data_IF_154077083031
#
_entry.id   IF_154077083031
#
_cell.length_a   1.000
_cell.length_b   1.000
_cell.length_c   1.000
_cell.angle_alpha   90.00
_cell.angle_beta   90.00
_cell.angle_gamma   90.00
#
_symmetry.space_group_name_H-M   'P 1'
#
loop_
_entity.id
_entity.type
_entity.pdbx_description
1 polymer ?
#
# COMPACT_ATOMS: atom_id res chain seq x y z
N UNK A 1 -16.86 10.40 39.17
CA UNK A 1 -15.63 9.96 38.27
C UNK A 1 -15.29 8.22 37.38
N UNK A 2 -15.76 9.20 36.08
CA UNK A 2 -16.14 8.32 35.19
C UNK A 2 -14.86 8.34 34.08
N UNK A 3 -13.89 7.27 33.86
CA UNK A 3 -13.17 6.72 33.18
C UNK A 3 -12.90 7.42 32.18
N UNK A 4 -11.10 7.98 31.71
CA UNK A 4 -10.94 8.35 30.56
C UNK A 4 -10.63 7.19 29.43
N UNK A 5 -11.81 7.14 28.35
CA UNK A 5 -11.32 5.68 27.36
C UNK A 5 -10.66 6.57 26.54
N UNK A 6 -9.12 6.43 26.54
CA UNK A 6 -8.11 6.76 25.94
C UNK A 6 -8.30 5.94 24.10
N UNK A 7 -8.93 6.16 23.35
CA UNK A 7 -9.60 5.45 22.25
C UNK A 7 -8.08 5.66 21.68
N UNK A 8 -6.93 5.16 21.31
CA UNK A 8 -5.89 5.60 20.72
C UNK A 8 -6.46 5.47 19.21
N UNK A 9 -6.64 6.10 18.85
CA UNK A 9 -7.03 6.69 17.63
C UNK A 9 -6.11 5.22 16.43
N UNK A 10 -6.48 4.22 16.01
CA UNK A 10 -5.61 3.35 14.97
C UNK A 10 -6.41 3.64 14.22
N UNK A 11 -5.84 4.73 13.55
CA UNK A 11 -6.31 5.78 11.88
C UNK A 11 -4.42 5.07 11.47
N UNK A 12 -4.59 3.99 11.37
CA UNK A 12 -3.64 2.93 10.49
C UNK A 12 -4.15 3.14 8.80
N UNK A 13 -4.33 4.47 8.82
CA UNK A 13 -4.74 4.88 7.25
C UNK A 13 -4.02 5.30 6.38
N UNK A 14 -2.87 5.91 6.96
CA UNK A 14 -2.26 6.89 6.06
C UNK A 14 -2.25 6.50 4.31
N UNK A 15 -3.12 7.21 3.61
CA UNK A 15 -3.30 7.20 2.54
C UNK A 15 -1.99 7.64 1.48
N UNK A 16 -1.38 6.57 0.50
CA UNK A 16 -0.49 6.88 -0.15
C UNK A 16 -1.28 7.39 -1.71
N UNK A 17 -1.08 8.60 -2.53
CA UNK A 17 -1.37 9.08 -3.52
C UNK A 17 -0.30 9.19 -3.95
N UNK A 18 -0.53 8.06 -5.46
CA UNK A 18 0.75 8.26 -6.52
C UNK A 18 0.19 8.79 -7.58
N UNK A 19 0.58 9.92 -8.71
CA UNK A 19 0.17 10.06 -9.69
C UNK A 19 1.39 9.37 -10.81
N UNK A 20 0.88 8.82 -11.78
CA UNK A 20 1.22 7.94 -12.75
C UNK A 20 0.41 8.45 -14.19
N UNK A 21 1.19 8.24 -15.32
CA UNK A 21 0.00 8.23 -16.59
C UNK A 21 -1.10 7.53 -16.22
N UNK A 22 -1.77 7.53 -17.35
CA UNK A 22 -3.18 6.96 -17.19
C UNK A 22 -3.09 5.82 -18.55
N UNK A 23 -2.45 5.87 -19.23
CA UNK A 23 -1.64 4.13 -20.23
C UNK A 23 -1.29 3.08 -19.01
N UNK A 24 -0.26 3.74 -17.97
CA UNK A 24 0.96 2.95 -17.15
C UNK A 24 -0.45 2.16 -16.02
N UNK A 25 -0.96 3.26 -15.63
CA UNK A 25 -2.26 3.04 -14.64
C UNK A 25 -3.32 1.49 -15.12
N UNK A 26 -3.81 1.91 -15.98
CA UNK A 26 -4.89 1.06 -17.21
C UNK A 26 -3.70 -0.35 -17.15
N UNK A 27 -2.73 -0.23 -18.18
CA UNK A 27 -1.86 -1.54 -18.38
C UNK A 27 -2.00 -2.27 -16.75
N UNK A 28 -1.59 -1.38 -15.82
CA UNK A 28 -1.03 -1.89 -14.49
C UNK A 28 -2.72 -2.78 -13.71
N UNK A 29 -3.65 -2.30 -13.63
CA UNK A 29 -5.06 -2.75 -13.36
C UNK A 29 -5.44 -4.07 -13.80
N UNK A 30 -5.38 -3.77 -15.51
CA UNK A 30 -6.04 -5.05 -16.44
C UNK A 30 -4.87 -6.07 -16.24
N UNK A 31 -3.34 -6.11 -15.76
CA UNK A 31 -2.52 -7.12 -15.11
C UNK A 31 -3.11 -7.53 -13.84
N UNK A 32 -3.46 -6.65 -13.01
CA UNK A 32 -3.88 -7.29 -11.80
C UNK A 32 -4.81 -8.19 -11.67
N UNK A 33 -6.11 -7.09 -12.37
CA UNK A 33 -7.37 -8.36 -13.02
C UNK A 33 -6.89 -9.80 -13.30
N UNK A 34 -5.97 -9.91 -14.55
CA UNK A 34 -5.62 -11.19 -15.26
C UNK A 34 -5.16 -11.91 -14.07
N UNK A 35 -4.10 -11.64 -13.14
CA UNK A 35 -3.35 -12.55 -12.15
C UNK A 35 -4.57 -12.69 -10.72
N UNK A 36 -5.72 -12.82 -10.55
CA UNK A 36 -6.67 -12.73 -9.69
C UNK A 36 -6.03 -11.46 -8.08
N UNK A 37 -4.92 -10.60 -8.19
CA UNK A 37 -4.85 -9.70 -7.57
C UNK A 37 -5.52 -8.18 -7.46
N UNK A 38 -4.67 -7.56 -6.62
CA UNK A 38 -5.28 -5.79 -6.63
C UNK A 38 -4.35 -5.05 -6.89
N UNK A 39 -4.34 -3.98 -7.70
CA UNK A 39 -3.60 -2.75 -7.70
C UNK A 39 -2.60 -2.67 -5.83
N UNK A 40 -3.94 -2.63 -5.06
CA UNK A 40 -3.44 -1.89 -3.92
C UNK A 40 -2.58 -3.43 -3.19
N UNK A 41 -2.65 -4.26 -3.25
CA UNK A 41 -2.41 -5.43 -3.14
C UNK A 41 -0.67 -5.59 -3.52
N UNK A 42 -0.74 -5.47 -4.92
CA UNK A 42 0.64 -5.76 -5.21
C UNK A 42 1.32 -4.28 -5.21
N UNK A 43 0.82 -3.13 -4.59
CA UNK A 43 1.72 -2.07 -4.68
C UNK A 43 2.63 -2.38 -2.93
N UNK A 44 1.52 -2.87 -2.22
CA UNK A 44 2.22 -3.23 -1.08
C UNK A 44 3.34 -4.16 -0.96
N UNK A 45 2.92 -5.17 -1.49
CA UNK A 45 3.89 -6.11 -2.01
C UNK A 45 5.40 -5.82 -1.86
N UNK A 46 5.60 -4.70 -3.14
CA UNK A 46 6.43 -4.33 -4.19
C UNK A 46 7.24 -3.20 -3.37
N UNK A 47 6.43 -2.17 -2.63
CA UNK A 47 7.07 -2.09 -0.78
C UNK A 47 7.58 -2.42 -0.24
N UNK A 48 6.95 -3.65 0.84
CA UNK A 48 7.55 -4.75 1.07
C UNK A 48 8.94 -5.10 1.02
N UNK A 49 9.23 -5.59 -0.34
CA UNK A 49 9.79 -6.70 -1.11
C UNK A 49 11.18 -5.35 -1.31
N UNK A 50 11.04 -4.17 -1.92
CA UNK A 50 11.32 -3.44 -1.92
C UNK A 50 12.37 -2.96 -0.22
N UNK A 51 11.97 -2.15 0.22
CA UNK A 51 12.38 -2.29 1.73
C UNK A 51 13.02 -3.26 2.02
N UNK A 52 12.88 -4.45 1.93
CA UNK A 52 13.86 -5.71 2.21
C UNK A 52 14.77 -5.81 1.47
N UNK A 53 14.48 -5.46 0.30
CA UNK A 53 15.93 -5.76 -0.86
C UNK A 53 17.14 -4.84 -0.39
N UNK A 54 16.34 -3.31 0.39
CA UNK A 54 17.39 -1.92 -0.14
C UNK A 54 17.93 -1.98 1.62
N UNK A 55 17.12 -2.79 2.43
CA UNK A 55 17.69 -2.42 3.95
C UNK A 55 18.46 -4.08 4.34
N UNK A 56 18.98 -4.41 3.61
CA UNK A 56 20.39 -5.33 4.32
C UNK A 56 21.65 -4.46 3.06
N UNK A 57 21.74 -3.22 2.56
CA UNK A 57 22.82 -2.82 1.84
C UNK A 57 23.48 -2.10 2.28
N UNK A 58 24.32 -2.92 3.74
CA UNK A 58 25.39 -2.35 4.41
C UNK A 58 26.50 -2.64 3.88
#
# INVERSE_FOLDING_TARGET
MSKVNDKKDTKKNSQLIIRIKKEERDEFVDLCDELDTSAAREIRHFIRDFLKKHRHEE
#
